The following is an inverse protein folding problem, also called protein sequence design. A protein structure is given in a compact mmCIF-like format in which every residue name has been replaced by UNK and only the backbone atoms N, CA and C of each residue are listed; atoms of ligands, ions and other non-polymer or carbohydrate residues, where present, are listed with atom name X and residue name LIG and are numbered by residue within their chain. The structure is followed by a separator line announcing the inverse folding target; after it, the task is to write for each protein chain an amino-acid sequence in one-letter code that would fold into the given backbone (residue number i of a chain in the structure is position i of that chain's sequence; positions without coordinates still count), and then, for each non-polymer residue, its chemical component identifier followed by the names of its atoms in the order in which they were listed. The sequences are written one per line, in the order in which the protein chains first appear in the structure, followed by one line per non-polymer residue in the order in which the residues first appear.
data_IF_135701640377
#
_entry.id   IF_135701640377
#
_cell.length_a   1.000
_cell.length_b   1.000
_cell.length_c   1.000
_cell.angle_alpha   90.00
_cell.angle_beta   90.00
_cell.angle_gamma   90.00
#
_symmetry.space_group_name_H-M   'P 1'
#
loop_
_entity.id
_entity.type
_entity.pdbx_description
1 polymer ?
#
# COMPACT_ATOMS: atom_id res chain seq x y z
N UNK A 1 -21.17 -22.78 7.56
CA UNK A 1 -20.90 -21.88 6.55
C UNK A 1 -19.46 -22.17 6.10
N UNK A 2 -18.74 -22.93 4.91
CA UNK A 2 -17.40 -22.75 4.59
C UNK A 2 -17.25 -21.81 3.92
N UNK A 3 -16.50 -20.61 3.81
CA UNK A 3 -16.56 -19.74 2.44
C UNK A 3 -15.79 -20.50 1.52
N UNK A 4 -16.18 -21.33 0.22
CA UNK A 4 -15.65 -21.97 -0.56
C UNK A 4 -14.22 -21.34 -1.05
N UNK A 5 -13.02 -21.97 -1.08
CA UNK A 5 -11.46 -21.53 -1.01
C UNK A 5 -11.39 -20.87 -2.69
N UNK A 6 -12.17 -19.77 -2.31
CA UNK A 6 -11.48 -18.80 -3.36
C UNK A 6 -11.04 -17.61 -3.16
N UNK A 7 -9.89 -17.47 -4.37
CA UNK A 7 -8.70 -16.52 -4.66
C UNK A 7 -9.44 -15.00 -4.13
N UNK A 8 -8.52 -14.34 -2.59
CA UNK A 8 -8.60 -13.04 -2.71
C UNK A 8 -9.10 -12.11 -3.21
N UNK A 9 -8.72 -12.37 -4.71
CA UNK A 9 -9.20 -11.83 -6.41
C UNK A 9 -10.65 -11.73 -6.51
N UNK A 10 -10.74 -13.81 -6.74
CA UNK A 10 -11.87 -13.62 -6.62
C UNK A 10 -13.04 -13.96 -5.92
N UNK A 11 -12.78 -13.40 -4.54
CA UNK A 11 -13.45 -12.67 -4.03
C UNK A 11 -14.04 -11.51 -4.14
N UNK A 12 -13.28 -10.44 -4.31
CA UNK A 12 -13.16 -9.13 -4.68
C UNK A 12 -14.22 -8.86 -5.71
N UNK A 13 -13.87 -9.62 -6.51
CA UNK A 13 -14.79 -9.47 -8.22
C UNK A 13 -15.87 -10.42 -8.12
N UNK A 14 -15.98 -11.29 -6.90
CA UNK A 14 -17.57 -11.72 -6.95
C UNK A 14 -18.77 -11.07 -6.53
N UNK A 15 -19.63 -10.55 -7.16
CA UNK A 15 -20.65 -9.56 -6.72
C UNK A 15 -20.41 -7.86 -6.90
N UNK A 16 -18.92 -8.02 -8.10
CA UNK A 16 -19.09 -6.60 -8.79
C UNK A 16 -19.84 -6.20 -9.85
N UNK A 17 -20.63 -5.05 -9.97
CA UNK A 17 -21.03 -5.30 -11.61
C UNK A 17 -20.25 -4.03 -12.13
N UNK A 18 -20.42 -4.19 -13.57
CA UNK A 18 -19.58 -3.38 -14.34
C UNK A 18 -19.65 -2.18 -13.98
N UNK A 19 -20.43 -1.01 -13.56
CA UNK A 19 -20.61 0.11 -12.90
C UNK A 19 -19.29 0.08 -11.44
N UNK A 20 -19.57 -1.19 -10.57
CA UNK A 20 -18.03 -0.91 -9.82
C UNK A 20 -16.96 -1.31 -10.73
N UNK A 21 -16.91 -1.73 -11.34
CA UNK A 21 -15.52 -1.80 -11.95
C UNK A 21 -14.50 -0.11 -12.67
N UNK A 22 -16.01 0.30 -12.94
CA UNK A 22 -15.75 1.55 -13.99
C UNK A 22 -14.87 2.72 -13.20
N UNK A 23 -16.18 2.57 -11.53
CA UNK A 23 -15.70 3.57 -10.45
C UNK A 23 -14.43 3.34 -9.56
N UNK A 24 -13.51 2.16 -9.79
CA UNK A 24 -12.22 1.55 -9.74
C UNK A 24 -11.78 1.99 -10.72
N UNK A 25 -11.66 1.91 -11.66
CA UNK A 25 -10.84 2.53 -12.58
C UNK A 25 -10.98 3.83 -13.03
N UNK A 26 -11.91 5.04 -12.86
CA UNK A 26 -12.03 6.30 -12.27
C UNK A 26 -11.40 6.68 -11.28
N UNK A 27 -11.59 5.97 -9.99
CA UNK A 27 -11.18 6.51 -8.53
C UNK A 27 -9.74 5.40 -8.63
N UNK A 28 -9.16 5.07 -9.56
CA UNK A 28 -7.82 4.95 -9.45
C UNK A 28 -6.94 6.07 -9.99
N UNK A 29 -6.60 6.84 -8.64
CA UNK A 29 -6.08 7.61 -8.26
C UNK A 29 -4.90 7.49 -8.01
N UNK A 30 -3.86 8.56 -8.72
CA UNK A 30 -2.31 7.95 -9.14
C UNK A 30 -1.94 7.82 -7.79
N UNK A 31 -1.45 7.07 -8.20
CA UNK A 31 -1.10 5.52 -6.44
C UNK A 31 0.34 6.62 -6.12
N UNK A 32 1.15 7.16 -6.61
CA UNK A 32 2.14 8.34 -7.10
C UNK A 32 1.68 9.42 -6.23
N UNK A 33 0.73 9.75 -6.71
CA UNK A 33 0.34 11.16 -6.09
C UNK A 33 -0.45 11.08 -3.93
N UNK A 34 -1.06 10.13 -4.36
CA UNK A 34 -1.31 9.54 -3.01
C UNK A 34 -0.33 9.14 -2.11
N UNK A 35 0.87 8.19 -2.71
CA UNK A 35 2.20 7.59 -1.65
C UNK A 35 2.55 9.33 -1.41
N UNK A 36 2.91 10.04 -2.11
CA UNK A 36 3.38 11.40 -1.93
C UNK A 36 3.01 12.18 -0.96
N UNK A 37 1.69 12.33 -0.55
CA UNK A 37 1.04 13.35 0.13
C UNK A 37 0.93 11.98 1.46
N UNK A 38 1.03 11.25 1.55
CA UNK A 38 1.27 10.51 3.07
C UNK A 38 2.59 10.05 3.15
N UNK A 39 3.84 10.25 2.44
CA UNK A 39 5.11 10.68 2.76
C UNK A 39 5.62 11.76 3.11
N UNK A 40 4.98 12.94 3.02
CA UNK A 40 5.28 14.42 3.18
C UNK A 40 5.63 14.54 4.31
N UNK A 41 4.73 14.56 5.44
CA UNK A 41 4.65 14.59 6.53
C UNK A 41 5.95 14.07 7.71
N UNK A 42 6.50 13.31 6.79
CA UNK A 42 7.58 12.20 7.00
C UNK A 42 9.26 12.32 6.49
N UNK A 43 8.88 13.22 5.37
CA UNK A 43 9.97 13.48 4.55
C UNK A 43 11.46 14.60 5.44
N UNK A 44 12.35 14.43 5.41
CA UNK A 44 13.46 15.07 5.74
C UNK A 44 13.80 16.29 4.74
N UNK A 45 12.90 16.11 3.39
CA UNK A 45 13.73 16.89 2.38
C UNK A 45 14.99 16.55 1.27
N UNK A 46 15.71 15.82 2.55
CA UNK A 46 17.05 14.80 1.74
C UNK A 46 16.78 13.75 1.16
N UNK A 47 15.49 13.80 0.47
CA UNK A 47 15.61 12.15 -0.44
C UNK A 47 15.17 10.96 0.59
N UNK A 48 15.32 11.12 2.35
CA UNK A 48 15.20 10.65 3.31
C UNK A 48 13.81 10.39 3.73
N UNK A 49 13.40 9.55 4.94
CA UNK A 49 11.91 9.60 5.45
C UNK A 49 12.32 9.01 6.75
N UNK A 50 11.83 9.73 7.53
CA UNK A 50 11.31 9.43 9.17
C UNK A 50 10.35 9.03 9.46
N UNK A 51 10.09 7.40 9.69
CA UNK A 51 9.00 7.10 10.35
C UNK A 51 9.05 5.94 10.89
N UNK A 52 8.23 5.81 11.96
CA UNK A 52 7.68 5.06 12.91
C UNK A 52 7.47 3.55 12.16
N UNK A 53 8.37 2.56 12.41
CA UNK A 53 8.01 1.07 11.50
C UNK A 53 8.24 -0.26 12.34
N UNK A 54 7.43 -0.71 12.42
CA UNK A 54 6.38 -1.90 12.87
C UNK A 54 7.66 -2.96 12.46
N UNK A 55 7.44 -4.19 13.08
CA UNK A 55 8.33 -5.24 12.82
C UNK A 55 8.35 -6.05 11.49
N UNK A 56 6.84 -5.96 11.02
CA UNK A 56 6.41 -6.45 9.76
C UNK A 56 7.07 -5.53 8.59
N UNK A 57 6.79 -4.50 8.57
CA UNK A 57 7.39 -3.64 7.97
C UNK A 57 8.86 -3.45 8.01
N UNK A 58 9.88 -3.34 8.95
CA UNK A 58 11.05 -3.71 8.67
C UNK A 58 12.18 -4.77 8.64
N UNK A 59 11.03 -5.72 8.43
CA UNK A 59 11.20 -7.31 7.83
C UNK A 59 11.02 -7.17 5.93
N UNK A 60 9.91 -6.29 5.64
CA UNK A 60 9.87 -6.57 4.21
C UNK A 60 10.70 -5.46 4.17
N UNK A 61 11.04 -4.40 4.06
CA UNK A 61 11.96 -3.12 3.72
C UNK A 61 13.31 -4.09 3.64
N UNK A 62 13.57 -4.62 4.60
CA UNK A 62 14.97 -5.67 4.35
C UNK A 62 14.85 -6.70 3.10
N UNK A 63 13.76 -7.06 3.21
CA UNK A 63 14.03 -7.98 2.13
C UNK A 63 13.57 -7.74 0.51
N UNK A 64 13.34 -6.17 0.71
CA UNK A 64 13.09 -5.46 -0.56
C UNK A 64 14.28 -4.47 -0.53
N UNK A 65 15.48 -4.50 0.00
CA UNK A 65 16.71 -3.79 0.32
C UNK A 65 16.82 -2.45 0.18
N UNK A 66 15.60 -2.41 1.10
CA UNK A 66 16.09 -0.63 1.70
C UNK A 66 16.72 -0.63 2.85
N UNK A 67 17.42 0.45 2.65
CA UNK A 67 18.54 1.18 3.95
C UNK A 67 17.45 1.62 4.68
N UNK A 68 17.55 0.61 6.46
CA UNK A 68 17.03 1.20 7.23
C UNK A 68 18.14 1.82 8.38
N UNK A 69 18.52 3.10 8.87
CA UNK A 69 18.47 3.72 9.96
C UNK A 69 18.14 4.23 10.85
N UNK A 70 18.40 3.39 12.66
CA UNK A 70 17.96 3.94 13.12
C UNK A 70 17.85 5.72 13.25
N UNK A 71 16.86 6.41 13.37
CA UNK A 71 16.71 8.00 14.02
C UNK A 71 17.34 7.74 15.72
N UNK A 72 18.20 8.48 16.32
CA UNK A 72 18.82 9.66 17.41
C UNK A 72 17.67 9.86 17.70
#
# INVERSE_FOLDING_TARGET
MAKGKRSKTQQQFGGMTIPHLFQIKEGSTNEYVNSKKFIEPFSTNDGNVLMPLNRSMRRYAKKVKIELKEAE
#
